data_IF_020188328034
#
_entry.id   IF_020188328034
#
_cell.length_a   1.000
_cell.length_b   1.000
_cell.length_c   1.000
_cell.angle_alpha   90.00
_cell.angle_beta   90.00
_cell.angle_gamma   90.00
#
_symmetry.space_group_name_H-M   'P 1'
#
loop_
_entity.id
_entity.type
_entity.pdbx_description
1 polymer ?
#
# COMPACT_ATOMS: atom_id res chain seq x y z
N UNK A 1 39.03 13.87 46.25
CA UNK A 1 37.85 13.66 45.00
C UNK A 1 37.49 12.88 44.59
N UNK A 2 36.68 11.91 45.03
CA UNK A 2 35.65 10.93 44.62
C UNK A 2 35.11 11.14 43.04
N UNK A 3 35.36 10.39 41.71
CA UNK A 3 34.87 10.59 40.55
C UNK A 3 33.09 10.38 40.69
N UNK A 4 32.30 11.39 40.02
CA UNK A 4 31.12 10.64 40.27
C UNK A 4 30.28 10.03 39.37
N UNK A 5 29.40 9.53 40.28
CA UNK A 5 28.97 8.64 40.53
C UNK A 5 27.93 7.91 38.61
N UNK A 6 28.53 6.72 38.52
CA UNK A 6 28.07 5.94 36.89
C UNK A 6 26.75 5.52 37.33
N UNK A 7 25.79 6.07 36.98
CA UNK A 7 23.93 5.79 36.64
C UNK A 7 23.84 4.72 35.76
N UNK A 8 23.34 3.60 36.29
CA UNK A 8 23.37 2.25 35.53
C UNK A 8 22.34 2.32 34.60
N UNK A 9 22.89 1.64 33.86
CA UNK A 9 21.57 1.86 31.52
C UNK A 9 21.17 0.86 32.05
N UNK A 10 19.51 1.52 32.58
CA UNK A 10 18.62 0.49 32.20
C UNK A 10 18.70 -0.06 30.99
N UNK A 11 18.64 -1.44 30.67
CA UNK A 11 18.47 -2.07 29.60
C UNK A 11 16.95 -2.19 29.44
N UNK A 12 16.98 -1.20 28.49
CA UNK A 12 15.30 -1.11 28.09
C UNK A 12 15.07 -2.78 27.24
N UNK A 13 14.47 -3.25 28.09
CA UNK A 13 13.49 -4.45 27.22
C UNK A 13 12.88 -3.95 25.64
N UNK A 14 13.53 -4.14 24.95
CA UNK A 14 12.35 -3.72 23.66
C UNK A 14 11.65 -5.06 23.29
N UNK A 15 10.72 -5.49 24.21
CA UNK A 15 9.14 -6.62 24.13
C UNK A 15 8.68 -5.72 22.46
N UNK A 16 9.65 -6.77 21.55
CA UNK A 16 8.37 -6.83 19.82
C UNK A 16 7.04 -7.16 20.53
N UNK A 17 6.21 -6.72 21.18
CA UNK A 17 4.84 -6.71 21.09
C UNK A 17 4.19 -7.64 20.07
N UNK A 18 3.52 -9.02 20.76
CA UNK A 18 3.05 -10.10 19.42
C UNK A 18 1.79 -9.75 19.65
N UNK A 19 1.33 -8.27 18.73
CA UNK A 19 -0.13 -8.40 18.53
C UNK A 19 -0.80 -9.67 18.17
N UNK A 20 -1.74 -9.85 18.83
CA UNK A 20 -2.93 -10.97 18.20
C UNK A 20 -4.13 -10.89 17.28
N UNK A 21 -4.15 -11.87 17.10
CA UNK A 21 -5.05 -11.42 15.45
C UNK A 21 -6.30 -11.03 15.74
N UNK A 22 -6.86 -10.89 16.99
CA UNK A 22 -7.34 -9.71 17.16
C UNK A 22 -7.35 -8.40 17.24
N UNK A 23 -6.02 -7.73 17.16
CA UNK A 23 -5.60 -6.48 17.39
C UNK A 23 -5.38 -6.08 16.19
N UNK A 24 -4.63 -7.15 15.38
CA UNK A 24 -4.15 -6.86 13.81
C UNK A 24 -5.93 -6.56 13.15
N UNK A 25 -6.72 -7.59 13.35
CA UNK A 25 -7.82 -6.59 12.39
C UNK A 25 -8.83 -5.57 13.05
N UNK A 26 -8.61 -5.32 14.36
CA UNK A 26 -8.98 -4.05 14.47
C UNK A 26 -8.19 -3.06 14.24
N UNK A 27 -6.80 -3.04 14.23
CA UNK A 27 -6.44 -1.98 13.34
C UNK A 27 -6.55 -1.99 11.92
N UNK A 28 -6.66 -3.20 11.17
CA UNK A 28 -7.00 -2.92 9.88
C UNK A 28 -8.13 -2.04 9.64
N UNK A 29 -9.16 -2.37 10.57
CA UNK A 29 -10.88 -1.66 9.72
C UNK A 29 -10.63 -0.30 10.21
N UNK A 30 -9.59 -0.03 11.50
CA UNK A 30 -9.46 1.58 10.89
C UNK A 30 -8.60 2.23 9.92
N UNK A 31 -8.03 0.92 8.83
CA UNK A 31 -7.55 1.21 7.53
C UNK A 31 -8.39 1.14 5.94
N UNK A 32 -9.37 0.30 6.66
CA UNK A 32 -10.44 -0.03 5.85
C UNK A 32 -11.33 0.92 5.54
N UNK A 33 -12.17 1.72 6.61
CA UNK A 33 -12.88 2.62 7.08
C UNK A 33 -12.33 3.80 5.78
N UNK A 34 -11.47 4.50 6.08
CA UNK A 34 -10.33 5.47 4.76
C UNK A 34 -10.51 5.09 3.16
N UNK A 35 -10.13 3.58 3.32
CA UNK A 35 -10.34 3.05 1.65
C UNK A 35 -11.22 3.28 1.43
N UNK A 36 -12.19 2.93 1.78
CA UNK A 36 -13.52 2.62 1.22
C UNK A 36 -14.21 4.24 0.92
N UNK A 37 -13.23 5.37 1.49
CA UNK A 37 -13.93 6.88 1.27
C UNK A 37 -13.17 7.16 -0.42
N UNK A 38 -12.48 6.59 -0.32
CA UNK A 38 -11.29 7.05 -1.58
C UNK A 38 -12.12 7.17 -3.26
N UNK A 39 -11.71 8.30 -3.71
CA UNK A 39 -12.46 8.27 -5.04
C UNK A 39 -11.29 8.37 -6.00
N UNK A 40 -11.69 8.50 -7.52
CA UNK A 40 -10.48 8.93 -8.47
C UNK A 40 -9.93 10.31 -8.58
N UNK A 41 -11.23 10.70 -7.94
CA UNK A 41 -10.59 12.12 -8.31
C UNK A 41 -9.44 12.45 -7.05
N UNK A 42 -9.24 12.33 -6.26
CA UNK A 42 -8.68 12.52 -5.04
C UNK A 42 -6.68 11.84 -5.45
N UNK A 43 -6.69 10.95 -6.19
CA UNK A 43 -5.70 10.26 -7.10
C UNK A 43 -5.85 11.57 -8.48
N UNK A 44 -6.29 12.60 -9.03
CA UNK A 44 -6.14 13.42 -9.92
C UNK A 44 -6.61 11.99 -11.32
N UNK A 45 -6.89 11.30 -11.07
CA UNK A 45 -7.07 9.98 -11.99
C UNK A 45 -8.26 10.15 -13.05
N UNK A 46 -8.70 11.12 -14.40
CA UNK A 46 -9.31 11.23 -15.17
C UNK A 46 -9.26 9.73 -16.18
N UNK A 47 -11.18 9.75 -16.10
CA UNK A 47 -10.93 8.30 -17.27
C UNK A 47 -10.77 8.58 -17.96
N UNK A 48 -9.60 7.63 -18.92
CA UNK A 48 -9.54 7.60 -20.24
C UNK A 48 -10.41 7.59 -21.29
N UNK A 49 -10.63 8.44 -21.69
CA UNK A 49 -11.25 8.56 -23.36
C UNK A 49 -10.53 7.46 -24.32
N UNK A 50 -11.65 5.91 -23.72
CA UNK A 50 -10.98 5.33 -24.71
C UNK A 50 -11.59 5.62 -26.61
N UNK A 51 -10.66 6.28 -27.20
CA UNK A 51 -10.52 6.22 -28.28
C UNK A 51 -9.81 4.81 -28.99
N UNK A 52 -10.16 4.05 -29.57
CA UNK A 52 -9.38 2.80 -30.24
C UNK A 52 -8.48 3.30 -31.07
N UNK A 53 -7.55 3.61 -30.87
CA UNK A 53 -5.76 3.69 -31.22
C UNK A 53 -6.17 2.88 -32.71
N UNK A 54 -6.45 3.33 -34.12
CA UNK A 54 -6.51 2.37 -35.26
C UNK A 54 -5.04 2.45 -35.54
N UNK A 55 -4.59 1.69 -35.68
CA UNK A 55 -3.71 1.07 -36.77
C UNK A 55 -2.13 1.79 -37.13
N UNK A 56 -1.58 2.21 -35.68
CA UNK A 56 0.12 2.88 -36.00
C UNK A 56 0.70 2.94 -35.03
N UNK A 57 2.04 1.99 -35.21
CA UNK A 57 2.99 1.59 -34.23
C UNK A 57 3.44 2.74 -33.82
N UNK A 58 3.10 3.48 -32.69
CA UNK A 58 3.19 4.78 -32.17
C UNK A 58 2.88 4.56 -30.56
N UNK A 59 3.89 4.15 -29.34
CA UNK A 59 3.54 4.33 -28.03
C UNK A 59 2.28 3.33 -27.60
N UNK A 60 1.92 2.17 -27.76
CA UNK A 60 0.45 1.59 -26.83
C UNK A 60 1.06 1.96 -25.68
N UNK A 61 0.06 2.61 -24.54
CA UNK A 61 0.51 2.72 -23.47
C UNK A 61 0.63 1.32 -22.61
N UNK A 62 1.01 1.52 -21.42
CA UNK A 62 1.31 -0.35 -20.76
C UNK A 62 0.08 -0.84 -20.71
N UNK A 63 -0.21 -1.99 -20.29
CA UNK A 63 -1.54 -2.74 -20.17
C UNK A 63 -1.62 -2.49 -18.86
N UNK A 64 -1.02 -2.08 -17.59
CA UNK A 64 -0.89 -1.57 -16.31
C UNK A 64 0.06 -0.72 -16.11
N UNK A 65 -0.28 0.05 -15.43
CA UNK A 65 0.41 1.35 -14.60
C UNK A 65 0.55 1.06 -13.54
N UNK A 66 1.58 0.89 -12.56
CA UNK A 66 1.66 1.20 -11.82
C UNK A 66 1.72 2.73 -10.77
N UNK A 67 1.11 2.85 -10.01
CA UNK A 67 1.40 4.57 -9.19
C UNK A 67 1.55 4.14 -7.25
N UNK A 68 2.65 4.48 -6.99
CA UNK A 68 3.35 4.31 -5.52
C UNK A 68 2.62 5.57 -5.00
N UNK A 69 1.63 5.56 -3.70
CA UNK A 69 1.58 6.18 -3.36
C UNK A 69 2.37 6.19 -2.14
N UNK A 70 3.23 5.49 -1.10
CA UNK A 70 4.01 5.35 -0.01
C UNK A 70 4.40 3.98 0.23
N UNK A 71 5.76 3.61 0.97
CA UNK A 71 5.98 2.79 1.03
C UNK A 71 6.81 2.83 2.81
N UNK A 72 6.41 2.04 3.59
CA UNK A 72 6.80 1.72 4.62
C UNK A 72 7.16 0.58 4.99
N UNK A 73 8.14 0.42 6.52
CA UNK A 73 8.75 -0.98 6.89
C UNK A 73 7.13 -2.23 7.19
N UNK A 74 5.79 -0.99 7.67
CA UNK A 74 4.73 -1.68 7.97
C UNK A 74 3.51 -1.79 6.90
N UNK A 75 3.89 -1.04 5.93
CA UNK A 75 3.06 -1.24 5.11
C UNK A 75 3.06 -0.32 3.71
N UNK A 76 2.52 -0.77 2.64
CA UNK A 76 2.96 -0.35 1.44
C UNK A 76 1.27 -0.09 0.74
N UNK A 77 1.46 1.33 -0.21
CA UNK A 77 0.39 1.65 -0.64
C UNK A 77 0.29 2.00 -2.59
N UNK A 78 -0.35 1.35 -3.33
CA UNK A 78 -0.38 1.80 -4.65
C UNK A 78 -1.52 1.85 -5.59
N UNK A 79 -1.49 2.21 -6.82
CA UNK A 79 -3.17 2.22 -7.61
C UNK A 79 -2.47 1.23 -8.72
N UNK A 80 -3.09 0.41 -9.44
CA UNK A 80 -2.79 -0.27 -10.23
C UNK A 80 -3.92 0.43 -11.41
N UNK A 81 -3.45 1.26 -12.54
CA UNK A 81 -4.26 1.53 -13.70
C UNK A 81 -4.71 0.40 -14.45
N UNK A 82 -5.29 -0.40 -14.97
CA UNK A 82 -5.38 -1.16 -15.97
C UNK A 82 -6.35 -0.29 -16.88
N UNK A 83 -5.53 -1.28 -18.36
CA UNK A 83 -6.57 -0.30 -19.70
C UNK A 83 -8.00 -1.90 -19.66
N UNK A 84 -8.73 -1.04 -20.22
CA UNK A 84 -10.14 -1.99 -20.40
C UNK A 84 -9.56 -3.65 -21.88
N UNK A 85 -9.72 -4.48 -20.52
CA UNK A 85 -9.47 -6.31 -21.12
C UNK A 85 -7.97 -6.01 -20.09
N UNK A 86 -7.10 -5.50 -19.99
CA UNK A 86 -6.13 -5.60 -18.97
C UNK A 86 -6.22 -6.19 -17.66
N UNK A 87 -5.39 -7.50 -17.11
CA UNK A 87 -5.31 -7.98 -15.63
C UNK A 87 -4.20 -8.48 -15.08
N UNK A 88 -3.76 -8.06 -13.97
CA UNK A 88 -3.03 -8.97 -12.98
C UNK A 88 -3.55 -10.24 -12.89
N UNK A 89 -2.05 -10.53 -13.39
CA UNK A 89 -2.35 -12.70 -13.05
C UNK A 89 -2.06 -12.58 -11.45
N UNK A 90 -2.89 -13.71 -11.63
CA UNK A 90 -2.89 -14.40 -9.92
C UNK A 90 -1.36 -14.88 -9.81
N UNK A 91 -1.18 -14.16 -8.41
CA UNK A 91 0.24 -14.34 -7.35
C UNK A 91 0.07 -14.40 -6.28
N UNK A 92 0.97 -14.83 -5.68
CA UNK A 92 0.73 -14.74 -4.06
C UNK A 92 1.59 -14.31 -3.65
N UNK A 93 1.20 -13.39 -1.96
CA UNK A 93 1.81 -12.63 -1.61
C UNK A 93 1.81 -13.37 0.01
N UNK A 94 3.30 -13.94 0.09
CA UNK A 94 3.55 -14.91 1.46
C UNK A 94 3.68 -13.58 2.37
N UNK A 95 3.10 -14.07 3.79
CA UNK A 95 2.81 -13.24 4.93
C UNK A 95 2.54 -11.70 4.89
N UNK A 96 2.04 -11.67 3.98
CA UNK A 96 1.01 -10.18 3.89
C UNK A 96 -0.30 -10.21 3.85
N UNK A 97 -0.73 -9.42 4.67
CA UNK A 97 -2.17 -8.84 4.17
C UNK A 97 -2.95 -7.81 3.20
N UNK A 98 -3.69 -8.10 2.46
CA UNK A 98 -4.00 -6.89 1.24
C UNK A 98 -5.27 -6.29 1.06
N UNK A 99 -5.30 -5.15 1.28
CA UNK A 99 -6.90 -4.90 1.21
C UNK A 99 -7.30 -4.05 0.20
N UNK A 100 -7.88 -4.41 -1.45
CA UNK A 100 -7.75 -4.22 -3.03
C UNK A 100 -9.15 -3.68 -2.92
N UNK A 101 -9.12 -2.47 -3.40
CA UNK A 101 -10.33 -1.89 -3.60
C UNK A 101 -10.44 -1.22 -5.37
N UNK A 102 -11.26 -2.00 -6.33
CA UNK A 102 -11.57 -0.92 -7.42
C UNK A 102 -12.79 0.09 -7.55
N UNK A 103 -12.08 0.98 -8.24
CA UNK A 103 -13.05 2.37 -8.12
C UNK A 103 -14.01 2.56 -9.70
#
# INVERSE_FOLDING_TARGET
>A
MPPPDRHPAALGSLLHGTKSSADVSATQSELISPLTAVRAADGKIAPRKSKPSSGAAGLQSPPVTYMHICETEVFSMGLFLLRPGASIPLHVHPDMNGNLRSC
#
